data_IF_004521653827
#
_entry.id   IF_004521653827
#
_cell.length_a   1.000
_cell.length_b   1.000
_cell.length_c   1.000
_cell.angle_alpha   90.00
_cell.angle_beta   90.00
_cell.angle_gamma   90.00
#
_symmetry.space_group_name_H-M   'P 1'
#
loop_
_entity.id
_entity.type
_entity.pdbx_description
1 polymer ?
#
# COMPACT_ATOMS: atom_id res chain seq x y z
N UNK A 1 3.24 11.08 15.71
CA UNK A 1 1.86 10.54 15.65
C UNK A 1 1.99 9.47 14.69
N UNK A 2 1.60 8.30 15.23
CA UNK A 2 1.12 6.89 14.25
C UNK A 2 -0.41 6.83 13.69
N UNK A 3 -0.71 7.25 12.46
CA UNK A 3 -2.31 7.16 12.52
C UNK A 3 -2.71 5.70 11.54
N UNK A 4 -3.55 5.04 11.63
CA UNK A 4 -3.79 3.92 10.56
C UNK A 4 -4.75 4.06 9.74
N UNK A 5 -4.49 4.80 8.50
CA UNK A 5 -5.62 5.07 7.88
C UNK A 5 -5.78 3.65 7.03
N UNK A 6 -6.93 3.54 6.12
CA UNK A 6 -7.28 2.47 5.24
C UNK A 6 -7.37 3.32 3.93
N UNK A 7 -7.02 2.37 3.11
CA UNK A 7 -6.36 2.99 1.47
C UNK A 7 -6.55 1.33 0.92
N UNK A 8 -6.85 2.22 -0.68
CA UNK A 8 -7.28 0.78 -1.40
C UNK A 8 -5.70 0.94 -2.68
N UNK A 9 -5.52 -0.58 -2.43
CA UNK A 9 -4.41 -0.36 -3.46
C UNK A 9 -4.43 -0.80 -4.46
N UNK A 10 -3.75 0.20 -5.61
CA UNK A 10 -3.97 0.61 -6.79
C UNK A 10 -3.22 -0.44 -7.87
N UNK A 11 -1.92 -0.72 -7.12
CA UNK A 11 -1.09 -0.99 -8.28
C UNK A 11 0.31 -1.77 -7.21
N UNK A 12 0.64 -2.54 -7.89
CA UNK A 12 1.73 -3.43 -7.20
C UNK A 12 2.75 -3.98 -8.02
N UNK A 13 3.99 -3.68 -7.34
CA UNK A 13 5.11 -3.53 -8.01
C UNK A 13 6.35 -4.13 -7.25
N UNK A 14 7.38 -4.75 -7.80
CA UNK A 14 8.40 -5.08 -7.27
C UNK A 14 9.57 -4.00 -7.47
N UNK A 15 10.11 -3.19 -6.50
CA UNK A 15 11.63 -2.54 -6.42
C UNK A 15 12.49 -3.11 -5.81
N UNK A 16 13.45 -3.61 -6.88
CA UNK A 16 14.89 -3.75 -5.91
C UNK A 16 14.78 -4.95 -5.30
N UNK A 17 13.36 -5.92 -5.55
CA UNK A 17 13.30 -7.24 -4.98
C UNK A 17 12.38 -7.13 -3.63
N UNK A 18 12.28 -5.44 -3.40
CA UNK A 18 10.81 -5.30 -2.64
C UNK A 18 9.32 -5.48 -2.95
N UNK A 19 8.41 -5.72 -2.25
CA UNK A 19 7.08 -5.41 -2.79
C UNK A 19 6.63 -3.95 -2.58
N UNK A 20 6.79 -3.38 -3.79
CA UNK A 20 5.53 -1.98 -3.02
C UNK A 20 4.35 -2.12 -3.99
N UNK A 21 3.72 -1.07 -3.49
CA UNK A 21 2.78 -0.82 -3.91
C UNK A 21 2.06 0.92 -4.26
N UNK A 22 1.25 1.20 -4.59
CA UNK A 22 0.57 2.51 -4.80
C UNK A 22 -0.83 2.19 -4.29
N UNK A 23 -1.14 3.41 -2.98
CA UNK A 23 -2.43 2.59 -2.38
C UNK A 23 -3.03 4.37 -2.47
N UNK A 24 -4.32 4.14 -2.61
CA UNK A 24 -4.91 5.52 -2.81
C UNK A 24 -6.33 6.18 -1.35
N UNK A 25 -5.62 7.05 -0.95
CA UNK A 25 -6.23 7.59 0.38
C UNK A 25 -7.04 8.45 -0.02
N UNK A 26 -8.27 7.89 -0.50
CA UNK A 26 -9.15 9.52 -0.86
C UNK A 26 -8.47 10.30 -1.53
N UNK A 27 -8.43 9.97 -2.67
CA UNK A 27 -8.04 10.57 -3.95
C UNK A 27 -6.50 10.59 -3.81
N UNK A 28 -5.52 10.65 -3.18
CA UNK A 28 -4.43 10.76 -2.85
C UNK A 28 -3.70 9.30 -3.18
N UNK A 29 -2.85 9.26 -3.83
CA UNK A 29 -1.89 8.42 -3.80
C UNK A 29 -0.86 7.98 -3.32
N UNK A 30 -0.11 7.14 -3.14
CA UNK A 30 1.13 7.30 -2.02
C UNK A 30 1.85 6.17 -2.27
N UNK A 31 2.91 6.14 -2.53
CA UNK A 31 3.68 4.95 -2.29
C UNK A 31 3.95 3.85 -1.07
N UNK A 32 4.18 3.02 -1.06
CA UNK A 32 4.05 2.47 0.30
C UNK A 32 4.73 1.00 0.05
N UNK A 33 5.59 0.50 1.33
CA UNK A 33 6.26 -0.88 1.35
C UNK A 33 5.10 -1.90 1.58
N UNK A 34 5.40 -2.93 0.57
CA UNK A 34 3.78 -4.22 0.58
C UNK A 34 4.61 -5.59 1.54
N UNK A 35 6.07 -4.95 1.54
CA UNK A 35 6.67 -6.40 1.82
C UNK A 35 6.58 -7.42 2.83
N UNK A 36 5.78 -7.23 3.76
CA UNK A 36 5.29 -7.55 4.98
C UNK A 36 3.88 -8.29 4.67
N UNK A 37 3.30 -8.20 3.42
CA UNK A 37 1.96 -8.16 3.21
C UNK A 37 1.90 -9.63 1.27
N UNK A 38 2.30 -10.37 1.59
CA UNK A 38 2.54 -11.27 0.29
C UNK A 38 1.80 -11.08 -0.34
N UNK A 39 0.47 -11.51 -0.27
CA UNK A 39 -0.91 -12.00 -0.63
C UNK A 39 -1.36 -11.09 -0.86
N UNK A 40 -1.14 -9.34 -1.04
CA UNK A 40 -1.99 -8.29 -1.37
C UNK A 40 -2.32 -8.02 -2.89
N UNK A 41 -3.08 -7.79 -3.42
CA UNK A 41 -3.08 -7.52 -4.33
C UNK A 41 -3.92 -6.44 -4.83
N UNK A 42 -3.78 -5.54 -6.42
CA UNK A 42 -4.37 -4.68 -6.81
C UNK A 42 -6.15 -4.70 -6.48
N UNK A 43 -6.93 -3.59 -6.16
CA UNK A 43 -8.12 -3.76 -5.34
C UNK A 43 -8.44 -3.79 -4.18
N UNK A 44 -7.58 -4.47 -3.49
CA UNK A 44 -7.62 -4.87 -2.12
C UNK A 44 -7.11 -3.24 -0.87
N UNK A 45 -7.50 -3.80 0.39
CA UNK A 45 -7.76 -2.89 1.25
C UNK A 45 -6.80 -3.09 2.07
N UNK A 46 -6.08 -2.05 2.43
CA UNK A 46 -4.91 -2.40 3.48
C UNK A 46 -5.15 -0.57 4.65
N UNK A 47 -3.78 -0.78 5.84
CA UNK A 47 -4.06 0.17 6.68
C UNK A 47 -2.78 0.53 6.55
N UNK A 48 -2.54 1.55 5.98
CA UNK A 48 -0.87 1.96 6.21
C UNK A 48 -1.05 3.18 7.68
N UNK A 49 0.32 3.01 8.51
CA UNK A 49 0.30 3.85 9.44
C UNK A 49 1.28 5.06 8.48
N UNK A 50 0.99 6.30 8.99
CA UNK A 50 1.24 7.60 8.52
C UNK A 50 1.92 8.58 9.85
#
# INVERSE_FOLDING_TARGET
>A
MCLAVPGKVVEVYDANGTKMGKVNFDGITKEVCLAYLPDIQPGDYTIVHV
#
